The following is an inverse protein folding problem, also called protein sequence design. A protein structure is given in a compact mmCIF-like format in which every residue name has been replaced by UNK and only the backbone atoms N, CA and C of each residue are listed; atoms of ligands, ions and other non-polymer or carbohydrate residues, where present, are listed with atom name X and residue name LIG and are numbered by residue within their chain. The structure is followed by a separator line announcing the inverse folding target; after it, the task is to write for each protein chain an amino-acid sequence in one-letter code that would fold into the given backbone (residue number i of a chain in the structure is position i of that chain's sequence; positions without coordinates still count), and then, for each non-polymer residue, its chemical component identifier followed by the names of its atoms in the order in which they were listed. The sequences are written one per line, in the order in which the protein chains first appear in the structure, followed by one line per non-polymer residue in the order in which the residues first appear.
data_IF_204034327084
#
_entry.id   IF_204034327084
#
_cell.length_a   1.000
_cell.length_b   1.000
_cell.length_c   1.000
_cell.angle_alpha   90.00
_cell.angle_beta   90.00
_cell.angle_gamma   90.00
#
_symmetry.space_group_name_H-M   'P 1'
#
loop_
_entity.id
_entity.type
_entity.pdbx_description
1 polymer ?
#
# COMPACT_ATOMS: atom_id res chain seq x y z
N UNK A 1 8.33 1.52 15.49
CA UNK A 1 8.22 1.51 17.03
C UNK A 1 6.82 1.22 16.91
N UNK A 2 5.90 0.00 17.42
CA UNK A 2 5.06 -0.25 17.87
C UNK A 2 4.31 0.25 18.64
N UNK A 3 3.06 1.00 18.34
CA UNK A 3 2.35 1.56 19.31
C UNK A 3 0.51 2.49 18.70
N UNK A 4 -0.60 2.16 19.59
CA UNK A 4 -1.63 2.78 19.13
C UNK A 4 -1.87 3.86 19.09
N UNK A 5 -1.49 4.69 20.09
CA UNK A 5 -1.26 6.38 20.17
C UNK A 5 -0.12 6.75 20.18
N UNK A 6 0.03 8.18 19.72
CA UNK A 6 1.56 8.70 18.79
C UNK A 6 2.36 8.56 20.60
N UNK A 7 1.81 8.91 21.26
CA UNK A 7 2.65 9.29 23.02
C UNK A 7 3.82 7.35 23.06
N UNK A 8 2.64 6.54 22.85
CA UNK A 8 3.25 5.15 22.88
C UNK A 8 4.28 4.85 22.14
N UNK A 9 3.55 5.19 20.43
CA UNK A 9 4.97 4.91 19.13
C UNK A 9 5.99 6.18 19.91
N UNK A 10 6.35 7.44 19.92
CA UNK A 10 7.24 8.51 20.36
C UNK A 10 7.97 7.69 22.03
N UNK A 11 7.30 7.31 23.16
CA UNK A 11 8.31 6.95 24.24
C UNK A 11 9.00 5.35 23.33
N UNK A 12 8.73 4.57 22.56
CA UNK A 12 8.97 3.44 22.54
C UNK A 12 10.07 3.70 21.08
N UNK A 13 9.81 4.53 20.67
CA UNK A 13 11.35 4.98 19.66
C UNK A 13 12.46 6.21 20.44
N UNK A 14 11.70 6.59 21.42
CA UNK A 14 12.96 7.09 22.77
C UNK A 14 13.82 5.80 23.14
N UNK A 15 12.42 4.76 23.45
CA UNK A 15 13.41 3.69 24.11
C UNK A 15 14.39 2.79 23.40
N UNK A 16 14.33 2.81 22.22
CA UNK A 16 14.99 2.13 20.99
C UNK A 16 15.88 2.71 20.86
N UNK A 17 16.38 4.30 20.86
CA UNK A 17 17.19 5.37 20.65
C UNK A 17 18.40 5.06 21.53
N UNK A 18 17.37 4.89 22.78
CA UNK A 18 18.44 5.09 24.13
C UNK A 18 19.15 3.76 24.40
N UNK A 19 18.58 2.71 23.71
CA UNK A 19 18.63 1.04 24.18
C UNK A 19 20.29 1.44 23.01
N UNK A 20 20.52 1.75 21.56
CA UNK A 20 21.52 1.12 20.88
C UNK A 20 21.65 2.81 20.03
N UNK A 21 22.34 3.62 20.68
CA UNK A 21 22.59 5.05 20.12
C UNK A 21 23.42 5.03 19.03
N UNK A 22 25.08 4.17 19.40
CA UNK A 22 25.57 4.04 17.66
C UNK A 22 25.13 3.19 17.17
N UNK A 23 24.16 2.08 16.73
CA UNK A 23 23.15 1.83 15.85
C UNK A 23 22.34 2.82 14.76
N UNK A 24 21.86 3.55 15.57
CA UNK A 24 20.96 4.21 15.00
C UNK A 24 21.55 5.98 14.30
N UNK A 25 23.09 6.03 15.03
CA UNK A 25 23.80 7.04 14.25
C UNK A 25 24.02 6.34 13.08
N UNK A 26 24.44 4.88 13.28
CA UNK A 26 25.32 4.38 12.01
C UNK A 26 24.43 4.20 10.65
N UNK A 27 23.29 3.91 11.14
CA UNK A 27 22.28 3.89 9.93
C UNK A 27 21.77 5.35 9.57
N UNK A 28 21.90 7.07 10.38
CA UNK A 28 21.86 8.11 9.71
C UNK A 28 23.20 8.60 8.73
N UNK A 29 24.18 8.03 9.33
CA UNK A 29 25.60 8.00 8.57
C UNK A 29 26.23 6.91 7.28
N UNK A 30 25.24 6.35 7.24
CA UNK A 30 25.31 5.24 5.93
C UNK A 30 25.23 5.83 4.42
N UNK A 31 26.41 5.63 3.89
CA UNK A 31 26.65 6.65 2.60
C UNK A 31 25.60 5.84 1.27
N UNK A 32 25.81 4.46 1.53
CA UNK A 32 24.70 4.06 0.09
C UNK A 32 23.34 3.16 0.65
N UNK A 33 22.44 4.13 1.28
CA UNK A 33 21.38 3.43 1.51
C UNK A 33 20.49 2.41 0.99
N UNK A 34 20.70 2.44 -0.47
CA UNK A 34 20.12 1.40 -1.10
C UNK A 34 20.46 0.26 -1.16
N UNK A 35 22.16 -0.24 -0.98
CA UNK A 35 22.79 -1.46 -0.72
C UNK A 35 22.47 -1.68 0.54
N UNK A 36 22.61 -0.89 1.77
CA UNK A 36 22.48 -1.24 3.07
C UNK A 36 21.12 -1.20 3.54
N UNK A 37 20.11 -1.03 2.80
CA UNK A 37 18.57 -1.35 3.25
C UNK A 37 17.90 -2.69 2.92
N UNK A 38 17.58 -3.46 3.50
CA UNK A 38 16.17 -4.95 3.78
C UNK A 38 14.78 -4.18 3.41
N UNK A 39 13.86 -3.91 2.80
CA UNK A 39 12.80 -3.70 2.95
C UNK A 39 11.86 -4.58 3.12
N UNK A 40 11.21 -4.95 4.36
CA UNK A 40 10.34 -5.86 4.53
C UNK A 40 8.40 -5.41 4.12
N UNK A 41 8.28 -6.17 3.24
CA UNK A 41 6.76 -5.61 3.11
C UNK A 41 6.11 -7.07 3.59
N UNK A 42 4.93 -6.59 4.79
CA UNK A 42 4.09 -7.74 5.13
C UNK A 42 2.73 -7.22 4.74
N UNK A 43 1.75 -8.10 4.33
CA UNK A 43 0.52 -8.28 4.07
C UNK A 43 -0.21 -8.71 4.50
N UNK A 44 -1.57 -8.24 5.56
CA UNK A 44 -2.42 -9.08 6.17
C UNK A 44 -3.22 -9.42 5.47
N UNK A 45 -4.68 -10.64 5.61
CA UNK A 45 -5.38 -10.95 5.04
C UNK A 45 -6.66 -10.59 5.78
N UNK A 46 -6.51 -9.68 5.56
CA UNK A 46 -8.11 -8.66 6.25
C UNK A 46 -9.22 -8.27 5.16
N UNK A 47 -10.23 -8.59 5.25
CA UNK A 47 -11.46 -8.14 4.76
C UNK A 47 -11.58 -6.65 5.08
N UNK A 48 -11.05 -5.83 4.04
CA UNK A 48 -11.23 -4.34 4.65
C UNK A 48 -11.50 -3.38 2.98
N UNK A 49 -12.66 -2.61 2.90
CA UNK A 49 -12.90 -1.77 1.52
C UNK A 49 -12.55 -0.11 1.65
N UNK A 50 -11.73 0.15 1.07
CA UNK A 50 -11.23 1.37 1.54
C UNK A 50 -12.46 2.52 0.23
N UNK A 51 -12.42 3.07 0.28
CA UNK A 51 -13.36 4.24 -0.86
C UNK A 51 -12.07 5.56 -0.79
N UNK A 52 -11.94 6.33 -1.93
CA UNK A 52 -11.40 7.02 -2.21
C UNK A 52 -12.36 8.04 -3.18
N UNK A 53 -12.56 9.24 -2.01
CA UNK A 53 -13.28 10.28 -2.32
C UNK A 53 -12.47 11.42 -2.51
N UNK A 54 -12.91 12.41 -3.70
CA UNK A 54 -12.45 13.37 -4.19
C UNK A 54 -13.11 14.80 -3.16
N UNK A 55 -12.50 15.31 -2.53
CA UNK A 55 -12.70 16.82 -1.70
C UNK A 55 -11.90 17.59 -0.92
N UNK A 56 -12.48 18.25 -0.30
CA UNK A 56 -11.55 19.52 0.11
C UNK A 56 -10.60 18.34 1.49
N UNK A 57 -9.31 19.25 1.51
CA UNK A 57 -8.49 18.65 2.13
C UNK A 57 -7.90 19.48 3.02
N UNK A 58 -7.55 18.49 4.11
CA UNK A 58 -6.52 20.25 5.11
C UNK A 58 -5.31 20.90 4.63
N UNK A 59 -4.87 20.47 3.69
CA UNK A 59 -3.67 21.18 2.68
C UNK A 59 -4.00 22.12 1.50
N UNK A 60 -5.37 21.13 1.04
CA UNK A 60 -5.76 22.27 0.05
C UNK A 60 -7.32 22.27 0.11
N UNK A 61 -8.02 23.23 0.75
CA UNK A 61 -9.70 23.04 1.16
C UNK A 61 -10.19 24.09 -0.15
N UNK A 62 -9.27 24.58 -0.82
CA UNK A 62 -9.99 25.18 -2.08
C UNK A 62 -10.14 24.46 -3.36
N UNK A 63 -9.46 23.34 -3.92
CA UNK A 63 -8.88 22.74 -4.63
C UNK A 63 -9.34 21.69 -5.00
N UNK A 64 -9.36 20.96 -3.41
CA UNK A 64 -9.96 19.69 -2.96
C UNK A 64 -8.61 18.70 -3.40
N UNK A 65 -8.70 17.55 -2.94
CA UNK A 65 -7.53 16.43 -2.98
C UNK A 65 -8.60 15.00 -2.97
N UNK A 66 -7.84 13.73 -3.12
CA UNK A 66 -8.56 12.28 -3.11
C UNK A 66 -8.07 12.07 -1.50
N UNK A 67 -9.19 11.79 -0.83
CA UNK A 67 -9.77 11.19 0.76
C UNK A 67 -9.91 9.66 0.50
N UNK A 68 -8.96 9.21 1.32
CA UNK A 68 -9.03 7.43 1.48
C UNK A 68 -10.38 7.45 2.63
N UNK A 69 -11.45 6.71 2.71
CA UNK A 69 -12.70 6.87 4.02
C UNK A 69 -12.77 5.45 3.97
N UNK A 70 -12.79 4.72 5.24
CA UNK A 70 -13.61 3.37 5.40
C UNK A 70 -15.00 3.07 4.43
N UNK A 71 -14.96 2.43 4.19
CA UNK A 71 -16.16 1.84 3.40
C UNK A 71 -16.79 0.56 3.57
N UNK A 72 -16.49 -0.70 4.77
CA UNK A 72 -16.54 -1.45 5.17
C UNK A 72 -14.91 -2.21 5.86
N UNK A 73 -15.83 -3.22 6.68
CA UNK A 73 -14.93 -4.43 7.42
C UNK A 73 -14.16 -3.30 8.63
N UNK A 74 -12.76 -4.17 8.86
CA UNK A 74 -12.02 -3.92 9.87
C UNK A 74 -10.79 -2.73 9.66
N UNK A 75 -10.96 -1.77 10.24
CA UNK A 75 -9.55 -0.96 10.08
C UNK A 75 -8.47 -1.76 9.91
N UNK A 76 -7.40 -1.12 8.64
CA UNK A 76 -5.95 -1.42 8.58
C UNK A 76 -5.41 -1.12 10.14
N UNK A 77 -4.31 -1.43 10.31
CA UNK A 77 -3.53 -1.91 11.42
C UNK A 77 -2.60 -1.20 11.27
N UNK A 78 -1.81 0.07 11.62
CA UNK A 78 -0.42 0.29 11.16
C UNK A 78 0.41 -1.00 11.64
N UNK A 79 0.38 -1.57 12.62
CA UNK A 79 1.45 -2.57 13.73
C UNK A 79 0.98 -3.89 13.72
N UNK A 80 1.53 -4.88 13.11
CA UNK A 80 1.06 -5.94 13.77
C UNK A 80 2.35 -6.58 13.82
N UNK A 81 1.71 -7.73 15.10
CA UNK A 81 3.06 -7.99 16.04
C UNK A 81 3.48 -9.20 15.18
N UNK A 82 2.94 -9.32 14.69
CA UNK A 82 4.03 -10.85 13.41
C UNK A 82 4.90 -10.49 13.02
N UNK A 83 4.13 -8.95 12.21
CA UNK A 83 5.25 -8.58 11.00
C UNK A 83 6.46 -7.78 12.10
N UNK A 84 6.56 -7.09 13.38
CA UNK A 84 7.57 -6.35 14.42
C UNK A 84 8.15 -7.67 14.69
N UNK A 85 7.82 -9.12 14.64
CA UNK A 85 8.45 -9.96 15.37
C UNK A 85 9.53 -10.48 14.09
N UNK A 86 9.14 -10.52 13.10
CA UNK A 86 9.96 -10.71 11.76
C UNK A 86 10.54 -10.21 11.99
N UNK A 87 10.51 -8.95 11.73
CA UNK A 87 11.48 -7.34 11.85
C UNK A 87 12.51 -7.42 12.73
N UNK A 88 11.94 -7.30 14.19
CA UNK A 88 12.93 -7.86 15.00
C UNK A 88 14.00 -8.86 14.86
N UNK A 89 13.83 -10.16 14.11
CA UNK A 89 14.04 -11.19 14.34
C UNK A 89 14.76 -11.17 13.33
N UNK A 90 14.52 -10.59 12.01
CA UNK A 90 15.62 -10.36 10.70
C UNK A 90 16.80 -9.22 11.57
N UNK A 91 16.60 -8.45 11.61
CA UNK A 91 16.97 -7.51 12.66
C UNK A 91 18.23 -8.35 13.18
N UNK A 92 18.20 -9.02 14.06
CA UNK A 92 18.81 -9.42 14.60
C UNK A 92 19.98 -10.69 13.79
N UNK A 93 19.37 -10.96 12.67
CA UNK A 93 20.46 -11.64 12.19
C UNK A 93 21.30 -11.36 11.08
N UNK A 94 21.18 -10.36 10.75
CA UNK A 94 21.68 -9.00 9.65
C UNK A 94 22.65 -7.76 10.59
N UNK A 95 22.67 -7.81 12.10
CA UNK A 95 22.91 -6.54 12.53
C UNK A 95 22.60 -5.78 11.98
N UNK A 96 21.00 -5.65 11.92
CA UNK A 96 20.62 -4.02 11.39
C UNK A 96 19.43 -3.36 12.66
N UNK A 97 19.26 -2.37 11.91
CA UNK A 97 18.04 -1.43 12.71
C UNK A 97 16.71 -1.58 12.10
N UNK A 98 14.99 -1.98 12.62
CA UNK A 98 14.54 -1.87 12.21
C UNK A 98 13.76 -0.89 11.99
N UNK A 99 13.19 -0.51 10.87
CA UNK A 99 12.46 0.93 11.11
C UNK A 99 11.30 0.76 10.43
N UNK A 100 10.42 1.78 10.58
CA UNK A 100 9.09 2.00 9.79
C UNK A 100 8.88 3.19 9.10
N UNK A 101 8.10 3.16 8.64
CA UNK A 101 7.27 4.44 7.60
C UNK A 101 7.20 5.61 8.37
N UNK A 102 7.84 7.27 8.38
CA UNK A 102 7.94 8.15 8.85
C UNK A 102 6.37 8.61 8.94
N UNK A 103 5.84 8.18 8.13
CA UNK A 103 4.09 8.57 8.16
C UNK A 103 3.45 7.64 9.39
N UNK A 104 4.19 6.45 9.29
CA UNK A 104 2.85 5.39 10.08
C UNK A 104 3.49 5.80 11.99
N UNK A 105 4.92 6.17 11.30
CA UNK A 105 4.96 6.30 13.29
C UNK A 105 4.13 7.73 13.98
N UNK A 106 4.03 8.43 12.64
CA UNK A 106 3.00 9.94 13.39
C UNK A 106 1.56 9.56 13.14
N UNK A 107 1.23 9.20 12.03
CA UNK A 107 -0.46 9.09 11.74
C UNK A 107 -0.81 7.54 12.41
N UNK A 108 0.01 7.01 12.59
CA UNK A 108 -0.35 5.44 12.65
C UNK A 108 -1.04 4.38 11.72
N UNK A 109 -1.33 5.47 10.52
CA UNK A 109 -1.97 5.01 9.17
C UNK A 109 -1.13 3.93 8.47
N UNK A 110 -1.20 2.45 8.14
CA UNK A 110 -0.27 1.55 7.46
C UNK A 110 -0.77 2.86 6.02
N UNK A 111 0.57 2.14 5.20
CA UNK A 111 0.74 2.54 4.20
C UNK A 111 0.66 1.64 2.80
N UNK A 112 0.07 1.43 1.58
CA UNK A 112 -0.06 0.89 0.92
C UNK A 112 0.57 0.93 -0.60
N UNK A 113 1.27 0.36 -1.31
CA UNK A 113 1.94 1.21 -2.68
C UNK A 113 0.82 0.13 -3.92
N UNK A 114 -0.55 -1.02 -3.15
CA UNK A 114 -1.20 -1.25 -4.83
C UNK A 114 -2.83 -0.40 -4.28
N UNK A 115 -2.72 0.33 -5.18
CA UNK A 115 -3.84 0.97 -5.54
C UNK A 115 -4.72 0.63 -6.38
N UNK A 116 -5.28 -0.64 -6.36
CA UNK A 116 -6.40 -1.23 -6.97
C UNK A 116 -7.72 -0.89 -7.56
N UNK A 117 -8.42 -0.92 -8.73
CA UNK A 117 -9.69 -0.84 -8.81
C UNK A 117 -9.87 0.95 -9.35
N UNK A 118 -10.96 1.55 -9.66
CA UNK A 118 -11.63 2.67 -10.23
C UNK A 118 -11.65 2.40 -11.31
N UNK A 119 -11.33 1.62 -12.11
CA UNK A 119 -11.84 1.22 -13.63
C UNK A 119 -12.59 -0.24 -13.49
N UNK A 120 -13.06 -0.94 -12.48
CA UNK A 120 -13.29 -2.02 -12.50
C UNK A 120 -13.68 -2.98 -13.41
N UNK A 121 -13.56 -4.29 -13.57
CA UNK A 121 -14.47 -4.94 -14.37
C UNK A 121 -15.59 -4.97 -14.18
N UNK A 122 -16.58 -4.90 -14.69
CA UNK A 122 -18.62 -5.11 -14.64
C UNK A 122 -18.71 -5.80 -15.26
N UNK A 123 -19.88 -6.35 -15.43
CA UNK A 123 -20.47 -7.81 -16.28
C UNK A 123 -21.66 -6.64 -17.03
N UNK A 124 -21.52 -5.05 -16.68
CA UNK A 124 -22.64 -4.08 -16.98
C UNK A 124 -21.88 -2.59 -16.80
N UNK A 125 -22.67 -1.38 -17.61
CA UNK A 125 -22.10 -0.38 -17.28
C UNK A 125 -22.34 0.32 -15.71
N UNK A 126 -23.33 -0.33 -14.84
CA UNK A 126 -23.93 -0.27 -13.57
C UNK A 126 -23.07 -0.99 -12.58
N UNK A 127 -22.26 -1.69 -13.09
CA UNK A 127 -21.68 -2.42 -11.85
C UNK A 127 -19.80 -2.62 -12.28
N UNK A 128 -19.52 -1.98 -13.58
CA UNK A 128 -17.77 -1.53 -13.28
C UNK A 128 -18.29 -0.44 -14.89
N UNK A 129 -16.37 -0.27 -15.09
CA UNK A 129 -16.30 0.61 -16.26
C UNK A 129 -16.07 0.04 -17.58
N UNK A 130 -15.06 -1.29 -17.14
CA UNK A 130 -14.70 -1.75 -18.29
C UNK A 130 -15.48 -3.08 -18.56
N UNK A 131 -15.34 -4.19 -19.19
CA UNK A 131 -16.34 -4.89 -20.08
C UNK A 131 -15.02 -6.57 -19.50
N UNK A 132 -15.41 -7.32 -19.75
CA UNK A 132 -14.19 -8.66 -19.10
C UNK A 132 -13.13 -9.05 -20.62
N UNK A 133 -13.42 -7.94 -21.62
CA UNK A 133 -12.39 -7.82 -22.35
C UNK A 133 -11.40 -6.65 -21.82
N UNK A 134 -11.85 -5.80 -21.20
CA UNK A 134 -11.09 -4.55 -20.70
C UNK A 134 -11.17 -3.45 -21.75
N UNK A 135 -12.46 -3.19 -22.51
CA UNK A 135 -13.37 -2.32 -23.18
C UNK A 135 -13.88 -1.39 -22.28
N UNK A 136 -13.81 -0.26 -22.50
CA UNK A 136 -14.81 1.03 -21.54
C UNK A 136 -15.78 1.10 -22.55
N UNK A 137 -16.92 0.91 -21.78
CA UNK A 137 -17.78 0.82 -21.70
C UNK A 137 -18.50 2.09 -22.43
N UNK A 138 -19.74 2.05 -23.68
CA UNK A 138 -19.66 3.26 -24.30
C UNK A 138 -18.25 3.83 -25.46
N UNK A 139 -17.22 3.73 -25.21
CA UNK A 139 -15.93 4.11 -26.02
C UNK A 139 -15.16 2.81 -26.74
N UNK A 140 -16.02 3.08 -28.04
CA UNK A 140 -15.71 2.34 -28.60
C UNK A 140 -13.38 2.42 -28.92
N UNK A 141 -12.99 1.21 -29.01
CA UNK A 141 -11.39 0.98 -29.26
C UNK A 141 -10.81 1.91 -28.19
N UNK A 142 -11.42 2.30 -27.03
CA UNK A 142 -10.85 2.54 -25.55
C UNK A 142 -11.04 1.36 -24.77
N UNK A 143 -9.67 1.48 -24.07
CA UNK A 143 -9.38 0.09 -23.04
C UNK A 143 -8.55 0.52 -21.74
N UNK A 144 -8.88 -0.20 -21.02
CA UNK A 144 -7.79 0.36 -19.44
C UNK A 144 -7.30 -1.19 -19.37
N UNK A 145 -5.97 -1.55 -19.21
CA UNK A 145 -5.26 -2.75 -19.10
C UNK A 145 -4.20 -2.29 -17.81
N UNK A 146 -4.60 -2.21 -16.81
CA UNK A 146 -3.15 -1.83 -15.37
C UNK A 146 -4.23 -2.23 -14.23
N UNK A 147 -3.41 -2.14 -13.27
CA UNK A 147 -4.14 -2.28 -11.62
C UNK A 147 -5.48 -1.74 -11.32
N UNK A 148 -5.92 -0.79 -12.80
CA UNK A 148 -7.62 0.14 -12.07
C UNK A 148 -8.80 -1.43 -12.42
N UNK A 149 -7.93 -1.88 -13.42
CA UNK A 149 -8.72 -2.98 -13.71
C UNK A 149 -9.08 -4.05 -12.35
N UNK A 150 -8.72 -4.15 -11.70
CA UNK A 150 -8.45 -5.55 -10.81
C UNK A 150 -9.50 -4.70 -9.87
N UNK A 151 -10.73 -5.23 -9.64
CA UNK A 151 -11.44 -5.32 -8.84
C UNK A 151 -11.38 -5.47 -7.30
N UNK A 152 -10.82 -6.13 -6.93
CA UNK A 152 -10.41 -6.38 -5.36
C UNK A 152 -8.97 -6.62 -5.50
N UNK A 153 -7.75 -6.11 -3.76
CA UNK A 153 -6.49 -6.66 -3.64
C UNK A 153 -7.08 -8.30 -3.57
N UNK A 154 -5.79 -9.10 -3.73
CA UNK A 154 -5.01 -10.55 -3.86
C UNK A 154 -5.28 -10.76 -2.82
N UNK A 155 -4.37 -9.84 -1.82
CA UNK A 155 -4.07 -9.90 -0.13
C UNK A 155 -2.68 -10.46 -0.78
N UNK A 156 -1.98 -10.46 -2.07
CA UNK A 156 -0.53 -10.56 -1.95
C UNK A 156 -0.31 -9.53 -3.49
N UNK A 157 0.96 -9.62 -3.82
CA UNK A 157 1.70 -8.51 -4.69
C UNK A 157 0.67 -9.03 -6.29
N UNK A 158 -0.05 -7.83 -6.86
CA UNK A 158 -0.93 -7.76 -7.63
C UNK A 158 0.02 -7.83 -9.08
N UNK A 159 1.23 -7.55 -9.17
CA UNK A 159 2.18 -7.56 -10.21
C UNK A 159 1.84 -8.51 -11.37
N UNK A 160 1.74 -9.71 -10.98
CA UNK A 160 1.32 -10.85 -11.57
C UNK A 160 -0.18 -10.79 -12.02
N UNK A 161 -0.84 -10.93 -11.41
CA UNK A 161 -2.14 -10.86 -11.98
C UNK A 161 -2.64 -9.48 -12.51
N UNK A 162 -2.35 -8.50 -12.89
CA UNK A 162 -2.36 -7.26 -13.92
C UNK A 162 -1.31 -7.57 -14.90
N UNK A 163 -0.04 -8.19 -14.82
CA UNK A 163 0.24 -8.87 -15.97
C UNK A 163 -0.52 -10.08 -17.10
N UNK A 164 -1.04 -11.01 -16.09
CA UNK A 164 -1.89 -12.10 -16.56
C UNK A 164 -2.98 -11.40 -17.30
N UNK A 165 -3.95 -10.51 -16.48
CA UNK A 165 -4.55 -9.81 -17.09
C UNK A 165 -4.53 -8.92 -18.21
N UNK A 166 -3.38 -8.05 -18.69
CA UNK A 166 -2.88 -7.57 -19.39
C UNK A 166 -2.76 -8.64 -20.98
N UNK A 167 -1.98 -9.69 -20.55
CA UNK A 167 -1.63 -10.14 -21.88
C UNK A 167 -3.03 -11.47 -22.08
N UNK A 168 -3.74 -11.58 -21.36
CA UNK A 168 -5.31 -11.97 -21.42
C UNK A 168 -6.40 -10.83 -22.44
N UNK A 169 -6.21 -9.69 -22.49
CA UNK A 169 -6.88 -8.63 -22.71
C UNK A 169 -6.44 -8.35 -24.39
N UNK A 170 -5.07 -8.28 -24.37
CA UNK A 170 -4.28 -8.53 -25.85
C UNK A 170 -4.62 -9.69 -26.40
N UNK A 171 -4.99 -10.62 -25.89
CA UNK A 171 -5.20 -11.78 -26.82
C UNK A 171 -6.23 -11.09 -27.23
N UNK A 172 -7.14 -10.54 -26.90
CA UNK A 172 -9.02 -10.03 -27.63
C UNK A 172 -8.63 -9.43 -28.37
N UNK A 173 -7.64 -8.61 -28.82
CA UNK A 173 -7.17 -7.41 -29.83
C UNK A 173 -6.86 -8.14 -30.92
N UNK A 174 -7.48 -7.77 -31.56
CA UNK A 174 -7.43 -8.09 -33.30
C UNK A 174 -5.71 -7.67 -33.73
N UNK A 175 -4.54 -8.59 -34.60
CA UNK A 175 -3.84 -8.11 -35.15
C UNK A 175 -4.21 -7.27 -36.39
N UNK A 176 -3.48 -6.25 -36.37
CA UNK A 176 -3.38 -5.06 -37.10
C UNK A 176 -2.96 -5.15 -38.66
#
# INVERSE_FOLDING_TARGET
APGETLGARLRELARRLLARPAAYLRTATVADFTRSSVILLYMEASEGTLRLRLGPTPLHPWRGGLRSELDGGTPPRAFLPLATEIADRMAHEVDGVPQTLFTELLRGTPATAHLLGGAVIGADPDAGVIDPEHRVYGYPGLYVVDGAAVSANPGVNPALTITAMAERAMAHIPPR
#
